data_IF_974551605483
#
_entry.id   IF_974551605483
#
_cell.length_a   1.000
_cell.length_b   1.000
_cell.length_c   1.000
_cell.angle_alpha   90.00
_cell.angle_beta   90.00
_cell.angle_gamma   90.00
#
_symmetry.space_group_name_H-M   'P 1'
#
loop_
_entity.id
_entity.type
_entity.pdbx_description
1 polymer ?
#
# COMPACT_ATOMS: atom_id res chain seq x y z
N UNK A 1 9.08 49.95 15.05
CA UNK A 1 9.45 48.18 14.86
C UNK A 1 8.18 47.64 14.73
N UNK A 2 7.38 46.93 13.79
CA UNK A 2 7.52 46.28 12.15
C UNK A 2 6.63 46.48 11.57
N UNK A 3 5.47 47.26 11.58
CA UNK A 3 4.75 46.87 10.89
C UNK A 3 4.50 47.17 9.00
N UNK A 4 5.41 47.69 8.80
CA UNK A 4 5.79 47.77 7.51
C UNK A 4 6.84 46.98 6.79
N UNK A 5 7.89 46.17 8.16
CA UNK A 5 8.69 44.62 7.01
C UNK A 5 7.39 44.03 7.32
N UNK A 6 6.59 43.61 8.01
CA UNK A 6 5.45 42.72 7.48
C UNK A 6 4.74 42.73 6.55
N UNK A 7 4.17 44.43 6.45
CA UNK A 7 3.63 44.78 4.56
C UNK A 7 4.61 44.17 3.40
N UNK A 8 5.80 44.70 3.60
CA UNK A 8 6.48 44.45 2.59
C UNK A 8 6.79 43.24 2.12
N UNK A 9 6.77 42.60 3.17
CA UNK A 9 7.33 40.95 3.36
C UNK A 9 5.77 39.76 2.73
N UNK A 10 4.82 40.23 3.02
CA UNK A 10 3.43 39.91 2.53
C UNK A 10 3.14 39.99 1.34
N UNK A 11 3.55 41.47 0.63
CA UNK A 11 3.62 41.97 -0.86
C UNK A 11 4.57 40.95 -1.43
N UNK A 12 5.73 40.50 -1.02
CA UNK A 12 6.66 39.88 -2.39
C UNK A 12 6.17 38.83 -1.90
N UNK A 13 5.68 38.03 -1.18
CA UNK A 13 4.96 36.26 -0.81
C UNK A 13 3.42 36.74 -1.54
N UNK A 14 3.11 37.81 -2.00
CA UNK A 14 1.94 38.17 -2.59
C UNK A 14 2.12 37.84 -4.25
N UNK A 15 3.72 38.25 -4.74
CA UNK A 15 3.79 38.36 -5.78
C UNK A 15 4.49 37.21 -6.53
N UNK A 16 4.57 36.41 -5.51
CA UNK A 16 5.82 34.65 -5.69
C UNK A 16 4.79 33.56 -5.98
N UNK A 17 3.68 33.58 -5.54
CA UNK A 17 2.34 33.33 -5.65
C UNK A 17 1.84 33.61 -7.13
N UNK A 18 2.11 32.85 -8.02
CA UNK A 18 1.98 32.60 -9.47
C UNK A 18 0.05 32.56 -9.15
N UNK A 19 -0.57 33.54 -9.83
CA UNK A 19 -2.01 33.15 -9.74
C UNK A 19 -2.63 32.03 -10.52
N UNK A 20 -1.81 31.77 -10.99
CA UNK A 20 -1.58 29.93 -11.55
C UNK A 20 -1.98 28.89 -10.86
N UNK A 21 -1.37 28.84 -10.00
CA UNK A 21 -1.51 27.81 -8.87
C UNK A 21 -2.48 27.92 -7.97
N UNK A 22 -2.87 28.94 -7.86
CA UNK A 22 -4.21 29.37 -6.03
C UNK A 22 -5.27 28.86 -7.51
N UNK A 23 -5.38 28.85 -8.97
CA UNK A 23 -6.61 28.25 -9.54
C UNK A 23 -6.33 26.80 -10.02
N UNK A 24 -5.12 26.38 -10.33
CA UNK A 24 -5.36 25.38 -10.37
C UNK A 24 -5.21 24.06 -9.15
N UNK A 25 -4.80 24.58 -8.02
CA UNK A 25 -5.35 24.26 -6.48
C UNK A 25 -7.00 24.06 -6.35
N UNK A 26 -7.87 25.56 -6.67
CA UNK A 26 -9.54 24.96 -6.25
C UNK A 26 -10.01 24.40 -7.86
N UNK A 27 -9.51 24.64 -9.27
CA UNK A 27 -10.09 23.48 -10.28
C UNK A 27 -9.57 21.82 -9.38
N UNK A 28 -8.93 21.48 -9.06
CA UNK A 28 -8.24 20.21 -8.71
C UNK A 28 -9.34 19.93 -7.22
N UNK A 29 -9.57 20.74 -6.14
CA UNK A 29 -11.06 20.70 -5.23
C UNK A 29 -12.02 20.65 -5.92
N UNK A 30 -12.30 21.79 -6.80
CA UNK A 30 -13.43 21.85 -7.15
C UNK A 30 -14.14 20.33 -7.92
N UNK A 31 -12.97 20.01 -8.69
CA UNK A 31 -13.57 18.69 -9.65
C UNK A 31 -13.50 17.73 -8.75
N UNK A 32 -12.91 17.72 -7.90
CA UNK A 32 -13.23 16.32 -6.82
C UNK A 32 -14.27 16.57 -6.24
N UNK A 33 -14.88 17.54 -5.54
CA UNK A 33 -16.27 18.00 -5.11
C UNK A 33 -17.75 17.83 -5.97
N UNK A 34 -17.40 18.43 -7.22
CA UNK A 34 -18.47 18.31 -8.38
C UNK A 34 -18.31 16.46 -8.35
N UNK A 35 -17.51 15.23 -8.77
CA UNK A 35 -17.37 14.53 -8.90
C UNK A 35 -18.57 13.38 -7.85
N UNK A 36 -17.99 13.86 -6.60
CA UNK A 36 -18.34 13.28 -5.64
C UNK A 36 -20.30 13.83 -4.94
N UNK A 37 -20.53 15.09 -5.79
CA UNK A 37 -21.88 15.31 -5.88
C UNK A 37 -22.57 14.74 -6.96
N UNK A 38 -22.05 13.81 -8.37
CA UNK A 38 -22.75 12.95 -9.52
C UNK A 38 -22.81 12.00 -8.82
N UNK A 39 -22.22 11.00 -7.79
CA UNK A 39 -22.47 9.80 -7.28
C UNK A 39 -23.20 9.76 -6.66
N UNK A 40 -23.14 11.26 -5.45
CA UNK A 40 -25.07 11.33 -4.79
C UNK A 40 -25.94 11.04 -5.18
N UNK A 41 -25.83 11.98 -6.31
CA UNK A 41 -27.44 12.08 -6.85
C UNK A 41 -27.85 11.03 -8.02
N UNK A 42 -27.06 10.04 -8.50
CA UNK A 42 -27.16 9.21 -9.53
C UNK A 42 -28.44 7.94 -8.47
N UNK A 43 -27.66 7.82 -7.21
CA UNK A 43 -28.42 6.67 -6.10
C UNK A 43 -29.27 6.72 -5.88
N UNK A 44 -30.43 8.14 -5.68
CA UNK A 44 -31.33 8.61 -5.16
C UNK A 44 -32.42 8.41 -6.20
N UNK A 45 -32.13 8.58 -7.31
CA UNK A 45 -32.86 9.02 -8.46
C UNK A 45 -33.15 6.95 -9.02
N UNK A 46 -32.57 6.16 -8.54
CA UNK A 46 -32.66 4.68 -9.07
C UNK A 46 -33.87 4.00 -7.81
N UNK A 47 -33.86 4.64 -6.69
CA UNK A 47 -34.72 4.01 -5.63
C UNK A 47 -36.17 4.38 -6.01
N UNK A 48 -36.56 5.73 -6.79
CA UNK A 48 -37.44 5.81 -7.24
C UNK A 48 -38.48 5.33 -8.13
N UNK A 49 -37.79 4.50 -8.85
CA UNK A 49 -38.11 4.01 -10.06
C UNK A 49 -38.17 2.29 -10.02
N UNK A 50 -37.86 1.66 -8.94
CA UNK A 50 -37.57 -0.05 -8.73
C UNK A 50 -39.17 0.11 -8.07
N UNK A 51 -40.25 1.13 -7.28
CA UNK A 51 -41.17 1.06 -6.00
C UNK A 51 -42.28 0.70 -6.78
N UNK A 52 -42.12 0.09 -8.37
CA UNK A 52 -43.51 0.33 -9.22
C UNK A 52 -43.62 -0.48 -10.12
N UNK A 53 -43.64 -1.95 -10.23
CA UNK A 53 -43.93 -2.94 -10.87
C UNK A 53 -43.31 -4.40 -10.29
N UNK A 54 -44.61 -5.17 -10.36
CA UNK A 54 -44.50 -6.46 -10.42
C UNK A 54 -45.12 -7.67 -9.11
N UNK A 55 -46.28 -7.26 -8.37
CA UNK A 55 -47.12 -8.82 -7.63
C UNK A 55 -47.19 -9.46 -8.76
N UNK A 56 -46.96 -11.08 -8.34
CA UNK A 56 -47.32 -11.94 -8.86
C UNK A 56 -46.91 -12.90 -10.16
N UNK A 57 -46.09 -13.62 -9.41
CA UNK A 57 -46.48 -15.57 -10.05
C UNK A 57 -45.87 -16.36 -8.89
N UNK A 58 -46.74 -17.32 -8.30
CA UNK A 58 -46.13 -18.42 -7.39
C UNK A 58 -46.18 -19.43 -8.76
N UNK A 59 -45.46 -20.12 -8.86
CA UNK A 59 -45.51 -21.43 -9.32
C UNK A 59 -44.10 -22.65 -8.81
N UNK A 60 -44.86 -23.66 -8.09
CA UNK A 60 -43.67 -24.36 -7.59
C UNK A 60 -43.44 -25.17 -8.67
N UNK A 61 -42.55 -26.55 -9.15
CA UNK A 61 -42.30 -27.32 -9.57
C UNK A 61 -42.29 -28.36 -8.49
N UNK A 62 -42.54 -29.35 -7.96
CA UNK A 62 -41.96 -30.47 -7.28
C UNK A 62 -40.86 -30.98 -8.16
N UNK A 63 -39.77 -31.18 -7.55
CA UNK A 63 -38.52 -32.36 -8.21
C UNK A 63 -38.22 -33.29 -7.00
N UNK A 64 -38.71 -34.19 -6.81
CA UNK A 64 -38.46 -35.53 -6.71
C UNK A 64 -37.89 -36.38 -7.64
N UNK A 65 -36.20 -35.99 -7.61
CA UNK A 65 -35.26 -36.66 -8.61
C UNK A 65 -34.21 -37.44 -7.47
N UNK A 66 -34.01 -38.44 -7.77
CA UNK A 66 -33.52 -39.07 -6.88
C UNK A 66 -31.71 -38.60 -6.74
N UNK A 67 -30.88 -38.27 -5.72
CA UNK A 67 -29.94 -38.16 -5.01
C UNK A 67 -28.58 -38.69 -6.19
N UNK A 68 -27.74 -38.01 -6.25
CA UNK A 68 -26.36 -38.36 -6.82
C UNK A 68 -25.49 -38.79 -6.11
N UNK A 69 -25.46 -40.00 -6.39
CA UNK A 69 -24.24 -41.23 -5.75
C UNK A 69 -22.97 -40.61 -5.57
N UNK A 70 -22.36 -40.24 -4.32
CA UNK A 70 -20.66 -39.97 -4.18
C UNK A 70 -19.97 -40.55 -5.24
N UNK A 71 -19.19 -39.74 -5.66
CA UNK A 71 -17.58 -40.30 -6.81
C UNK A 71 -17.06 -40.96 -5.61
N UNK A 72 -16.40 -42.05 -6.18
CA UNK A 72 -15.36 -42.71 -5.58
C UNK A 72 -13.87 -42.00 -5.72
N UNK A 73 -13.43 -41.40 -4.26
CA UNK A 73 -11.98 -41.34 -4.39
C UNK A 73 -10.66 -42.49 -4.31
N UNK A 74 -9.73 -42.21 -5.62
CA UNK A 74 -8.91 -43.41 -5.35
C UNK A 74 -7.67 -42.70 -4.39
N UNK A 75 -7.92 -43.44 -3.27
CA UNK A 75 -6.87 -43.92 -2.07
C UNK A 75 -5.67 -43.81 -2.08
N UNK A 76 -4.44 -43.34 -2.27
CA UNK A 76 -3.29 -43.44 -2.41
C UNK A 76 -2.40 -43.57 -1.30
N UNK A 77 -2.47 -45.48 -1.38
CA UNK A 77 -1.57 -46.19 -0.29
C UNK A 77 0.08 -45.24 -0.28
N UNK A 78 0.24 -44.96 0.62
CA UNK A 78 1.67 -44.12 0.82
C UNK A 78 2.54 -45.29 1.71
N UNK A 79 3.48 -45.73 1.07
CA UNK A 79 4.30 -47.46 1.87
C UNK A 79 5.49 -46.22 2.52
N UNK A 80 5.31 -46.95 3.74
CA UNK A 80 6.94 -46.84 4.67
C UNK A 80 8.12 -46.66 4.42
N UNK A 81 8.91 -45.69 4.23
CA UNK A 81 10.64 -45.99 3.87
C UNK A 81 10.96 -46.14 5.90
N UNK A 82 11.96 -47.12 5.37
CA UNK A 82 12.41 -47.39 6.61
C UNK A 82 13.32 -46.71 7.19
N UNK A 83 13.54 -46.49 8.61
CA UNK A 83 14.15 -46.01 9.26
C UNK A 83 15.62 -46.86 9.78
N UNK A 84 16.77 -45.90 8.91
CA UNK A 84 18.42 -46.04 9.24
C UNK A 84 19.03 -45.32 9.94
N UNK A 85 19.27 -46.08 11.49
CA UNK A 85 20.09 -45.49 12.36
C UNK A 85 21.66 -45.76 12.45
N UNK A 86 22.61 -45.30 12.36
CA UNK A 86 23.63 -45.86 13.26
C UNK A 86 24.66 -45.18 14.29
N UNK A 87 24.40 -45.36 15.68
CA UNK A 87 24.80 -44.63 16.51
C UNK A 87 26.44 -44.84 16.31
N UNK A 88 26.87 -43.85 16.30
CA UNK A 88 28.62 -43.41 16.53
C UNK A 88 28.78 -42.46 17.94
N UNK A 89 29.90 -42.68 18.79
CA UNK A 89 30.15 -41.99 19.83
C UNK A 89 31.24 -41.16 20.22
N UNK A 90 31.38 -40.11 20.77
CA UNK A 90 31.54 -39.39 21.28
C UNK A 90 32.44 -38.44 20.90
N UNK A 91 33.01 -37.28 21.11
CA UNK A 91 33.97 -36.43 22.33
C UNK A 91 33.30 -35.57 23.30
N UNK A 92 33.59 -35.95 24.38
CA UNK A 92 33.90 -35.00 25.40
C UNK A 92 34.61 -33.84 25.42
N UNK A 93 33.90 -32.33 25.38
CA UNK A 93 35.11 -31.36 25.56
C UNK A 93 34.95 -30.65 26.92
N UNK A 94 35.57 -30.24 27.85
CA UNK A 94 36.12 -29.45 29.21
C UNK A 94 36.09 -28.51 28.33
N UNK A 95 35.57 -27.07 29.43
CA UNK A 95 35.48 -25.71 28.76
C UNK A 95 37.12 -25.35 28.95
N UNK A 96 37.01 -24.00 27.86
CA UNK A 96 38.23 -23.43 28.07
C UNK A 96 37.62 -22.08 27.01
N UNK A 97 37.72 -21.02 28.31
CA UNK A 97 38.33 -19.53 27.81
C UNK A 97 37.01 -18.52 27.05
N UNK A 98 36.97 -17.48 28.10
CA UNK A 98 36.54 -16.22 27.44
C UNK A 98 36.54 -15.85 26.81
N UNK A 99 35.34 -15.67 25.95
CA UNK A 99 35.03 -14.56 25.08
C UNK A 99 34.96 -13.37 25.56
N UNK A 100 35.53 -12.47 24.92
CA UNK A 100 35.30 -10.82 24.85
C UNK A 100 33.94 -10.60 24.45
N UNK A 101 32.96 -9.50 25.21
CA UNK A 101 31.52 -8.78 24.33
C UNK A 101 32.17 -8.54 22.88
N UNK A 102 32.08 -9.53 22.07
CA UNK A 102 31.56 -9.17 20.93
C UNK A 102 30.68 -8.09 20.64
N UNK A 103 30.43 -7.14 20.12
CA UNK A 103 29.40 -6.42 19.58
C UNK A 103 28.10 -6.84 18.82
N UNK A 104 27.22 -7.22 19.29
CA UNK A 104 25.92 -8.18 18.31
C UNK A 104 25.11 -7.13 17.59
N UNK A 105 26.35 -6.34 16.51
CA UNK A 105 25.66 -5.44 15.44
C UNK A 105 25.54 -6.71 14.30
N UNK A 106 23.66 -7.66 14.87
CA UNK A 106 23.52 -7.96 13.41
C UNK A 106 22.61 -6.61 13.01
N UNK A 107 23.39 -6.43 11.71
CA UNK A 107 22.68 -5.39 10.80
C UNK A 107 21.24 -5.87 10.54
N UNK A 108 20.34 -5.70 10.77
CA UNK A 108 18.83 -6.37 10.90
C UNK A 108 17.83 -6.03 9.87
N UNK A 109 18.17 -4.81 8.83
CA UNK A 109 17.30 -4.67 7.65
C UNK A 109 18.24 -5.25 6.61
N UNK A 110 18.04 -6.75 6.22
CA UNK A 110 18.93 -7.66 5.38
C UNK A 110 18.29 -7.17 4.11
N UNK A 111 16.95 -6.49 4.05
CA UNK A 111 16.35 -6.87 2.44
C UNK A 111 16.66 -5.38 2.26
N UNK A 112 16.22 -5.14 0.92
CA UNK A 112 16.32 -3.56 0.22
C UNK A 112 15.58 -2.99 -0.11
N UNK A 113 15.45 -1.41 0.64
CA UNK A 113 14.84 -0.32 0.19
C UNK A 113 14.89 0.14 -0.68
N UNK A 114 13.34 0.44 -1.31
CA UNK A 114 13.51 0.98 -2.60
C UNK A 114 13.00 2.36 -2.80
N UNK A 115 13.83 3.82 -2.87
CA UNK A 115 13.20 4.65 -3.09
C UNK A 115 13.14 5.59 -4.05
N UNK A 116 12.11 6.24 -4.36
CA UNK A 116 11.44 7.02 -5.56
C UNK A 116 12.96 8.75 -5.65
N UNK A 117 13.27 8.48 -6.44
CA UNK A 117 13.94 10.07 -6.80
C UNK A 117 13.17 10.69 -8.27
N UNK A 118 12.99 11.56 -8.17
CA UNK A 118 12.79 12.70 -9.98
C UNK A 118 13.57 13.62 -9.92
N UNK A 119 14.11 13.53 -11.45
CA UNK A 119 14.66 14.82 -11.99
C UNK A 119 13.83 15.62 -13.33
N UNK A 120 14.18 16.23 -13.81
CA UNK A 120 13.48 17.02 -14.42
C UNK A 120 13.02 15.92 -16.03
N UNK A 121 13.51 14.90 -16.15
CA UNK A 121 13.71 14.60 -17.39
C UNK A 121 13.00 12.72 -17.19
N UNK A 122 13.47 12.35 -15.73
CA UNK A 122 13.15 10.57 -15.51
C UNK A 122 12.68 10.76 -14.00
N UNK A 123 12.73 9.96 -13.76
CA UNK A 123 11.47 9.32 -12.11
C UNK A 123 13.02 8.20 -12.61
N UNK A 124 13.67 8.18 -10.85
CA UNK A 124 14.85 7.14 -10.76
C UNK A 124 14.56 6.64 -9.38
N UNK A 125 14.42 4.92 -9.89
CA UNK A 125 14.16 3.96 -8.61
C UNK A 125 15.90 3.96 -7.90
N UNK A 126 15.84 3.96 -6.94
CA UNK A 126 17.18 3.61 -5.68
C UNK A 126 16.94 2.47 -4.98
N UNK A 127 17.48 1.23 -5.29
CA UNK A 127 17.74 0.42 -4.23
C UNK A 127 19.08 0.15 -2.95
N UNK A 128 18.59 0.52 -2.09
CA UNK A 128 18.84 1.06 -0.57
C UNK A 128 19.25 -0.81 -0.28
N UNK A 129 20.58 -1.24 -0.04
CA UNK A 129 20.86 -2.38 0.49
C UNK A 129 22.29 -2.51 1.66
N UNK A 130 22.35 -2.80 2.90
CA UNK A 130 23.44 -1.99 3.89
C UNK A 130 24.12 -1.19 3.71
N UNK A 131 23.36 0.10 3.43
CA UNK A 131 23.83 1.24 3.80
C UNK A 131 24.01 1.88 1.90
N UNK A 132 24.98 0.48 0.95
CA UNK A 132 24.67 0.59 -0.77
C UNK A 132 23.80 1.60 -1.35
N UNK A 133 24.04 2.20 -2.34
CA UNK A 133 22.28 3.41 -2.65
C UNK A 133 22.85 2.85 -4.43
N UNK A 134 22.46 2.05 -5.19
CA UNK A 134 22.12 1.98 -6.79
C UNK A 134 20.88 2.13 -7.10
N UNK A 135 21.35 3.32 -8.34
CA UNK A 135 19.96 3.35 -9.29
C UNK A 135 19.73 1.98 -10.05
N UNK A 136 18.12 1.64 -9.92
CA UNK A 136 18.21 0.56 -10.48
C UNK A 136 17.38 0.72 -11.66
N UNK A 137 16.29 1.16 -11.69
CA UNK A 137 15.87 1.95 -13.15
C UNK A 137 15.69 3.48 -13.39
N UNK A 138 15.97 3.66 -14.65
CA UNK A 138 15.01 5.13 -15.15
C UNK A 138 13.69 5.35 -15.52
N UNK A 139 13.15 5.83 -15.74
CA UNK A 139 11.86 5.43 -15.98
C UNK A 139 11.52 7.53 -16.71
N UNK A 140 11.45 7.51 -17.57
CA UNK A 140 11.05 8.59 -18.59
C UNK A 140 9.73 9.32 -17.96
N UNK A 141 9.37 10.46 -17.65
CA UNK A 141 8.54 11.27 -17.27
C UNK A 141 7.59 11.67 -18.23
N UNK A 142 7.98 11.53 -19.47
CA UNK A 142 7.25 11.83 -20.75
C UNK A 142 6.89 13.00 -20.95
N UNK A 143 6.87 14.21 -20.15
CA UNK A 143 5.99 15.72 -20.34
C UNK A 143 4.52 15.83 -19.92
N UNK A 144 4.04 14.35 -19.20
CA UNK A 144 2.93 14.09 -18.31
C UNK A 144 3.22 13.53 -16.81
N UNK A 145 2.20 13.97 -16.37
CA UNK A 145 2.21 13.96 -14.87
C UNK A 145 2.54 12.06 -13.72
N UNK A 146 1.20 11.65 -14.46
CA UNK A 146 1.12 10.31 -14.22
C UNK A 146 1.94 8.98 -14.01
N UNK A 147 3.15 8.78 -15.00
CA UNK A 147 4.44 8.65 -14.66
C UNK A 147 4.91 8.80 -13.33
N UNK A 148 5.27 9.77 -13.26
CA UNK A 148 5.74 10.51 -12.05
C UNK A 148 4.93 10.03 -10.40
N UNK A 149 3.29 10.04 -11.07
CA UNK A 149 2.61 9.88 -9.72
C UNK A 149 2.29 7.99 -9.63
N UNK A 150 2.57 7.18 -10.62
CA UNK A 150 1.78 6.40 -10.65
C UNK A 150 2.71 5.19 -9.77
N UNK A 151 4.19 5.33 -10.17
CA UNK A 151 5.66 4.47 -10.20
C UNK A 151 5.56 3.37 -8.98
N UNK A 152 5.58 2.22 -8.64
CA UNK A 152 5.65 1.51 -7.25
C UNK A 152 6.50 0.28 -7.68
N UNK A 153 6.44 -0.15 -6.52
CA UNK A 153 7.43 -1.53 -6.48
C UNK A 153 6.18 -2.60 -5.78
N UNK A 154 6.68 -3.75 -6.31
CA UNK A 154 6.06 -4.95 -5.53
C UNK A 154 6.83 -4.88 -4.35
N UNK A 155 5.54 -5.96 -3.31
CA UNK A 155 6.11 -5.91 -2.06
C UNK A 155 7.43 -7.18 -1.80
N UNK A 156 7.71 -7.95 -3.36
CA UNK A 156 9.21 -8.42 -3.46
C UNK A 156 10.66 -8.29 -3.80
N UNK A 157 10.48 -6.48 -3.97
CA UNK A 157 10.92 -6.14 -4.61
C UNK A 157 11.31 -6.41 -6.50
N UNK A 158 10.62 -7.63 -6.80
CA UNK A 158 11.02 -7.98 -8.36
C UNK A 158 10.03 -6.97 -9.34
N UNK A 159 9.44 -6.17 -9.55
CA UNK A 159 8.81 -5.62 -10.01
C UNK A 159 8.19 -4.12 -10.18
N UNK A 160 8.30 -3.36 -11.03
CA UNK A 160 7.98 -1.90 -11.34
C UNK A 160 6.32 -2.29 -12.05
N UNK A 161 5.43 -0.94 -11.72
CA UNK A 161 4.29 -0.36 -12.52
C UNK A 161 4.35 0.78 -12.53
N UNK A 162 3.56 1.54 -13.37
CA UNK A 162 3.36 2.76 -13.53
C UNK A 162 2.62 2.49 -15.09
N UNK A 163 1.82 4.01 -14.79
CA UNK A 163 0.87 4.70 -16.03
C UNK A 163 1.77 5.34 -16.66
N UNK A 164 1.89 5.49 -18.02
CA UNK A 164 2.22 6.19 -19.30
C UNK A 164 0.83 6.67 -20.24
N UNK A 165 1.56 7.41 -20.74
CA UNK A 165 0.57 7.95 -22.05
C UNK A 165 -0.98 8.62 -21.60
N UNK A 166 -1.14 8.92 -20.19
CA UNK A 166 -1.91 9.37 -20.11
C UNK A 166 -2.84 10.58 -20.86
N UNK A 167 -4.30 10.53 -20.74
CA UNK A 167 -5.30 11.56 -21.88
C UNK A 167 -5.05 12.72 -20.47
N UNK A 168 -5.89 13.80 -20.67
CA UNK A 168 -6.20 15.15 -19.88
C UNK A 168 -7.22 14.41 -18.60
N UNK A 169 -7.55 13.50 -18.31
CA UNK A 169 -8.25 13.35 -17.53
C UNK A 169 -7.73 12.07 -16.78
N UNK A 170 -6.58 11.86 -17.28
CA UNK A 170 -5.28 10.81 -16.30
C UNK A 170 -5.40 9.70 -16.17
N UNK A 171 -5.98 8.98 -17.08
CA UNK A 171 -5.88 7.64 -17.77
C UNK A 171 -5.20 7.16 -19.12
N UNK A 172 -4.08 6.24 -18.86
CA UNK A 172 -3.30 5.85 -19.55
C UNK A 172 -3.02 4.12 -19.74
N UNK A 173 -1.79 3.90 -20.33
CA UNK A 173 -1.33 2.45 -20.43
C UNK A 173 -0.60 1.82 -19.05
N UNK A 174 -1.25 1.11 -18.69
CA UNK A 174 -0.56 -0.05 -17.45
C UNK A 174 0.43 -0.47 -18.19
N UNK A 175 2.27 0.35 -17.55
CA UNK A 175 3.32 -0.82 -17.83
C UNK A 175 3.58 -1.55 -16.52
N UNK A 176 4.10 -2.42 -16.60
CA UNK A 176 4.87 -3.29 -15.99
C UNK A 176 6.55 -3.31 -16.17
N UNK A 177 7.62 -4.01 -15.58
CA UNK A 177 8.49 -3.82 -15.99
C UNK A 177 9.43 -4.90 -14.64
N UNK A 178 10.74 -5.59 -15.14
CA UNK A 178 11.36 -5.97 -14.13
C UNK A 178 11.52 -4.78 -13.33
N UNK A 179 12.58 -5.45 -11.92
CA UNK A 179 13.20 -3.94 -11.41
C UNK A 179 13.97 -2.87 -11.74
N UNK A 180 14.97 -3.55 -12.27
CA UNK A 180 16.19 -3.12 -13.38
C UNK A 180 15.55 -2.19 -14.48
N UNK A 181 14.16 -1.83 -14.42
CA UNK A 181 13.44 -1.34 -15.83
C UNK A 181 13.95 -2.12 -17.09
N UNK A 182 13.80 -3.37 -17.51
CA UNK A 182 13.97 -3.95 -18.49
C UNK A 182 13.00 -4.86 -18.44
N UNK A 183 12.54 -5.62 -19.52
CA UNK A 183 10.92 -6.78 -19.74
C UNK A 183 9.97 -5.37 -19.69
N UNK A 184 9.87 -4.23 -19.48
CA UNK A 184 9.19 -3.14 -19.94
C UNK A 184 7.65 -3.89 -20.82
N UNK A 185 6.40 -3.82 -20.42
CA UNK A 185 5.71 -4.47 -21.49
C UNK A 185 3.93 -3.59 -20.57
N UNK A 186 3.12 -3.36 -21.24
CA UNK A 186 2.08 -3.09 -21.76
C UNK A 186 1.15 -4.09 -20.62
N UNK A 187 0.27 -3.89 -20.09
CA UNK A 187 -0.38 -4.65 -19.28
C UNK A 187 -2.04 -4.58 -19.22
N UNK A 188 -2.14 -3.14 -19.35
CA UNK A 188 -4.04 -2.77 -19.52
C UNK A 188 -3.90 -1.84 -20.33
N UNK A 189 -4.83 -0.78 -20.76
CA UNK A 189 -4.88 0.61 -21.26
C UNK A 189 -6.39 1.00 -20.58
N UNK A 190 -6.10 2.13 -20.24
CA UNK A 190 -8.01 3.20 -19.64
C UNK A 190 -7.02 3.02 -18.19
N UNK A 191 -6.13 3.27 -17.53
CA UNK A 191 -5.61 3.09 -16.03
C UNK A 191 -5.10 4.22 -16.00
N UNK A 192 -6.08 4.16 -14.56
CA UNK A 192 -6.18 5.94 -13.83
C UNK A 192 -4.35 5.57 -12.97
N UNK A 193 -3.94 6.88 -13.12
CA UNK A 193 -3.03 7.51 -12.54
C UNK A 193 -2.94 8.73 -11.34
N UNK A 194 -4.40 9.04 -11.27
CA UNK A 194 -4.71 10.23 -10.40
C UNK A 194 -5.46 9.38 -9.35
N UNK A 195 -4.67 10.31 -8.17
CA UNK A 195 -5.41 9.90 -6.90
C UNK A 195 -4.39 9.33 -5.63
N UNK A 196 -4.78 9.11 -4.46
CA UNK A 196 -3.80 8.96 -3.07
C UNK A 196 -3.07 7.21 -3.64
N UNK A 197 -4.05 6.16 -4.22
CA UNK A 197 -3.55 4.80 -4.43
C UNK A 197 -4.27 4.27 -5.63
N UNK A 198 -3.65 5.00 -7.04
CA UNK A 198 -3.78 4.77 -8.19
C UNK A 198 -2.77 3.42 -8.55
N UNK A 199 -2.39 2.86 -7.90
CA UNK A 199 -1.94 1.37 -8.24
C UNK A 199 -1.68 1.03 -6.74
N UNK A 200 -2.23 -0.22 -6.49
CA UNK A 200 -2.31 -1.29 -5.11
C UNK A 200 -1.73 -2.29 -5.22
N UNK A 201 -0.32 -2.79 -4.54
CA UNK A 201 -0.44 -4.62 -4.86
C UNK A 201 -1.18 -5.60 -3.66
N UNK A 202 -1.45 -6.55 -4.12
CA UNK A 202 -1.89 -7.32 -3.22
C UNK A 202 -0.99 -8.48 -3.22
N UNK A 203 -0.16 -8.74 -2.68
CA UNK A 203 0.74 -9.52 -2.27
C UNK A 203 2.15 -8.75 -3.78
N UNK A 204 3.07 -10.00 -4.49
CA UNK A 204 3.47 -9.59 -5.85
C UNK A 204 3.23 -9.87 -6.95
N UNK A 205 2.21 -10.53 -7.32
CA UNK A 205 1.88 -10.81 -8.45
C UNK A 205 0.38 -10.31 -8.83
N UNK A 206 0.00 -9.44 -8.17
CA UNK A 206 -1.36 -9.20 -8.22
C UNK A 206 -1.86 -7.28 -8.01
N UNK A 207 -1.67 -6.77 -8.63
CA UNK A 207 -2.00 -4.95 -8.93
C UNK A 207 -3.81 -4.83 -9.12
N UNK A 208 -4.08 -3.90 -8.27
CA UNK A 208 -5.06 -3.62 -7.95
C UNK A 208 -5.06 -1.61 -8.41
N UNK A 209 -6.01 -1.66 -9.71
CA UNK A 209 -5.53 -0.81 -10.86
C UNK A 209 -7.20 -0.18 -10.54
N UNK A 210 -7.51 1.52 -10.95
CA UNK A 210 -8.50 1.88 -11.19
C UNK A 210 -8.89 1.94 -12.75
N UNK A 211 -10.23 1.56 -12.99
CA UNK A 211 -10.15 2.01 -14.90
C UNK A 211 -11.05 3.48 -15.27
N UNK A 212 -11.40 3.86 -16.42
CA UNK A 212 -11.64 4.79 -16.94
C UNK A 212 -13.33 4.59 -16.81
N UNK A 213 -13.72 3.85 -16.24
CA UNK A 213 -15.51 3.69 -15.97
C UNK A 213 -15.86 3.55 -14.41
N UNK A 214 -14.56 4.23 -13.47
CA UNK A 214 -14.69 4.12 -12.38
C UNK A 214 -14.39 2.87 -11.44
N UNK A 215 -14.60 1.45 -11.97
CA UNK A 215 -14.10 0.13 -11.41
C UNK A 215 -12.62 0.32 -10.77
N UNK A 216 -12.47 -0.73 -9.87
CA UNK A 216 -11.57 -0.96 -9.44
C UNK A 216 -11.73 -2.84 -9.99
N UNK A 217 -10.52 -2.94 -10.13
CA UNK A 217 -9.71 -4.49 -11.07
C UNK A 217 -8.48 -4.52 -10.75
N UNK A 218 -8.72 -6.55 -10.24
CA UNK A 218 -7.38 -6.47 -9.99
C UNK A 218 -6.97 -7.05 -10.59
N UNK A 219 -5.67 -6.79 -11.10
CA UNK A 219 -5.09 -7.48 -12.40
C UNK A 219 -3.78 -8.49 -11.96
N UNK A 220 -3.44 -9.69 -12.91
CA UNK A 220 -2.96 -9.95 -13.00
C UNK A 220 -1.50 -9.58 -13.14
N UNK A 221 -0.63 -9.22 -12.59
CA UNK A 221 0.47 -8.47 -13.22
C UNK A 221 1.54 -9.28 -14.32
N UNK A 222 1.66 -10.83 -14.21
CA UNK A 222 2.14 -11.77 -15.31
C UNK A 222 1.26 -12.12 -16.31
N UNK A 223 -0.38 -12.25 -16.34
CA UNK A 223 -0.41 -12.11 -17.68
C UNK A 223 -0.99 -10.90 -18.20
N UNK A 224 -1.39 -9.56 -17.17
CA UNK A 224 -1.97 -8.74 -17.79
C UNK A 224 -3.70 -8.55 -17.95
N UNK A 225 -4.18 -10.12 -17.10
CA UNK A 225 -5.83 -10.57 -17.43
C UNK A 225 -6.28 -9.82 -15.72
N UNK A 226 -7.29 -9.66 -16.28
CA UNK A 226 -8.14 -9.45 -14.55
C UNK A 226 -8.21 -10.85 -14.19
N UNK A 227 -8.21 -10.47 -12.87
CA UNK A 227 -8.34 -11.89 -11.70
C UNK A 227 -10.40 -12.07 -11.64
N UNK A 228 -10.38 -13.08 -11.61
CA UNK A 228 -11.89 -13.50 -11.47
C UNK A 228 -12.02 -13.44 -9.68
N UNK A 229 -13.09 -12.76 -9.65
CA UNK A 229 -13.66 -12.47 -8.11
C UNK A 229 -14.21 -10.62 -7.96
N UNK A 230 -14.43 -10.71 -6.27
CA UNK A 230 -15.57 -9.32 -6.20
C UNK A 230 -14.32 -8.10 -7.28
N UNK A 231 -14.95 -7.30 -7.72
CA UNK A 231 -14.66 -6.01 -7.89
C UNK A 231 -14.42 -5.10 -6.65
N UNK A 232 -14.90 -5.75 -5.67
CA UNK A 232 -14.76 -4.58 -4.23
C UNK A 232 -15.12 -3.77 -4.41
N UNK A 233 -16.34 -3.22 -3.65
CA UNK A 233 -17.14 -1.72 -3.40
C UNK A 233 -16.40 -1.27 -2.79
N UNK A 234 -15.25 -1.90 -1.66
CA UNK A 234 -14.93 -1.53 -0.63
C UNK A 234 -13.82 -0.07 -1.03
N UNK A 235 -13.73 0.75 -0.61
CA UNK A 235 -13.08 2.41 -0.78
C UNK A 235 -11.68 2.12 0.57
N UNK A 236 -10.95 2.96 -0.10
CA UNK A 236 -9.48 3.23 0.80
C UNK A 236 -8.30 2.04 0.55
N UNK A 237 -8.44 0.93 -0.16
CA UNK A 237 -8.24 -0.33 0.03
C UNK A 237 -6.43 -0.81 0.49
N UNK A 238 -6.19 -1.40 1.55
CA UNK A 238 -4.71 -1.33 1.71
C UNK A 238 -4.52 -2.71 1.97
N UNK A 239 -3.64 -3.53 1.48
CA UNK A 239 -3.69 -4.90 1.34
C UNK A 239 -1.80 -4.97 2.40
N UNK A 240 -1.63 -6.28 3.37
CA UNK A 240 -0.70 -6.75 3.54
C UNK A 240 0.34 -6.92 2.53
N UNK A 241 1.69 -6.79 2.86
CA UNK A 241 2.39 -7.37 1.92
C UNK A 241 2.29 -8.49 0.82
N UNK A 242 1.99 -9.94 1.63
CA UNK A 242 1.61 -10.93 1.11
C UNK A 242 0.17 -11.09 0.53
N UNK A 243 -0.49 -9.49 0.52
CA UNK A 243 -2.33 -10.33 -0.08
C UNK A 243 -2.59 -10.65 0.64
N UNK A 244 -2.72 -11.35 1.81
CA UNK A 244 -3.63 -12.14 2.33
C UNK A 244 -4.60 -11.52 4.01
N UNK A 245 -3.98 -10.37 3.94
CA UNK A 245 -4.97 -9.57 4.60
C UNK A 245 -5.55 -8.11 4.07
N UNK A 246 -6.73 -7.57 3.84
CA UNK A 246 -7.13 -6.09 3.70
C UNK A 246 -7.62 -5.30 4.33
N UNK A 247 -7.13 -4.23 4.77
CA UNK A 247 -8.24 -3.02 5.44
C UNK A 247 -8.44 -2.38 4.58
N UNK A 248 -9.83 -2.22 4.38
CA UNK A 248 -10.56 -1.47 3.82
C UNK A 248 -12.14 -0.01 4.60
N UNK A 249 -12.81 0.46 3.61
CA UNK A 249 -13.61 1.10 4.53
C UNK A 249 -14.56 0.80 3.59
N UNK A 250 -16.26 0.16 4.21
CA UNK A 250 -17.33 0.07 3.85
C UNK A 250 -18.56 1.08 4.68
N UNK A 251 -19.79 1.24 4.01
CA UNK A 251 -20.98 1.96 4.88
C UNK A 251 -20.69 1.28 6.32
N UNK A 252 -20.65 0.18 6.90
CA UNK A 252 -20.20 0.07 8.33
C UNK A 252 -18.83 0.97 9.02
N UNK A 253 -18.32 1.11 8.23
CA UNK A 253 -16.61 1.95 8.62
C UNK A 253 -15.17 0.88 8.33
N UNK A 254 -14.26 1.14 9.19
CA UNK A 254 -13.43 0.43 8.69
C UNK A 254 -13.34 -0.81 9.38
N UNK A 255 -12.47 -1.23 8.39
CA UNK A 255 -12.41 -2.99 8.99
C UNK A 255 -10.75 -3.65 8.16
N UNK A 256 -10.76 -5.11 9.11
CA UNK A 256 -9.71 -5.73 8.36
C UNK A 256 -10.61 -6.52 7.98
N UNK A 257 -10.00 -7.36 6.54
CA UNK A 257 -10.62 -8.94 5.96
C UNK A 257 -9.25 -9.97 5.86
N UNK A 258 -9.49 -11.09 5.67
CA UNK A 258 -8.18 -12.09 5.64
C UNK A 258 -9.23 -13.33 5.72
N UNK A 259 -8.42 -14.70 5.56
CA UNK A 259 -9.14 -15.75 5.37
C UNK A 259 -10.01 -16.17 6.94
N UNK A 260 -11.13 -16.49 6.39
CA UNK A 260 -12.54 -16.65 7.37
C UNK A 260 -12.76 -15.83 8.11
N UNK A 261 -12.00 -14.63 7.99
CA UNK A 261 -12.41 -13.12 9.49
C UNK A 261 -12.48 -12.11 8.53
N UNK A 262 -13.81 -11.15 9.04
CA UNK A 262 -13.80 -9.88 9.08
C UNK A 262 -13.69 -9.22 10.14
N UNK A 263 -12.84 -7.77 10.46
CA UNK A 263 -13.07 -7.83 11.67
C UNK A 263 -13.04 -5.89 11.71
N UNK A 264 -14.21 -5.53 11.89
CA UNK A 264 -14.48 -3.84 12.06
C UNK A 264 -13.30 -3.33 13.57
N UNK A 265 -12.60 -2.12 13.05
CA UNK A 265 -12.22 -1.18 14.31
C UNK A 265 -12.89 -0.06 14.02
N UNK A 266 -11.91 0.57 14.88
CA UNK A 266 -11.87 2.12 15.02
C UNK A 266 -10.93 2.63 15.45
N UNK A 267 -11.09 4.02 14.53
CA UNK A 267 -10.27 5.22 14.70
C UNK A 267 -10.51 6.39 15.22
N UNK A 268 -10.42 7.10 16.58
CA UNK A 268 -10.31 8.90 16.29
C UNK A 268 -9.26 9.39 16.35
N UNK A 269 -8.98 10.22 15.31
CA UNK A 269 -7.85 11.24 15.00
C UNK A 269 -7.98 11.93 15.87
N UNK A 270 -6.64 12.35 16.21
CA UNK A 270 -6.89 14.21 16.52
C UNK A 270 -8.07 14.92 15.93
N UNK A 271 -8.28 15.61 16.28
CA UNK A 271 -9.63 16.51 15.38
C UNK A 271 -9.09 17.70 14.84
N UNK A 272 -8.09 18.33 15.55
CA UNK A 272 -7.64 19.50 14.79
C UNK A 272 -6.87 19.17 13.34
N UNK A 273 -6.33 18.15 13.10
CA UNK A 273 -5.79 16.91 12.04
C UNK A 273 -6.31 16.30 11.11
N UNK A 274 -7.13 16.10 11.93
CA UNK A 274 -8.59 15.33 11.00
C UNK A 274 -9.37 16.17 9.79
N UNK A 275 -10.01 17.52 10.59
CA UNK A 275 -10.33 18.62 10.08
C UNK A 275 -9.40 18.77 9.03
N UNK A 276 -8.46 19.11 8.64
CA UNK A 276 -7.28 19.71 7.73
C UNK A 276 -6.75 18.88 6.82
N UNK A 277 -6.95 17.38 7.46
CA UNK A 277 -6.44 16.31 6.24
C UNK A 277 -7.30 15.32 5.36
N UNK A 278 -8.87 15.61 6.01
CA UNK A 278 -10.49 15.02 5.40
C UNK A 278 -10.38 13.65 5.94
N UNK A 279 -9.58 13.19 7.21
CA UNK A 279 -9.55 12.29 8.30
C UNK A 279 -8.13 11.64 7.71
N UNK A 280 -8.23 10.55 8.13
CA UNK A 280 -7.41 9.55 7.51
C UNK A 280 -7.91 8.21 7.16
N UNK A 281 -6.82 7.26 6.66
CA UNK A 281 -6.56 6.05 5.94
C UNK A 281 -5.60 5.18 6.18
N UNK A 282 -5.84 3.80 6.13
CA UNK A 282 -4.69 2.84 6.54
C UNK A 282 -3.60 2.86 4.99
N UNK A 283 -2.60 2.84 5.90
CA UNK A 283 -1.29 2.92 5.08
C UNK A 283 -0.60 1.76 5.04
N UNK A 284 -0.76 0.79 5.87
CA UNK A 284 0.21 -0.80 5.88
C UNK A 284 -0.51 -1.45 6.95
N UNK A 285 -0.66 -2.84 6.33
CA UNK A 285 -1.63 -3.80 7.38
C UNK A 285 -0.42 -4.91 7.77
N UNK A 286 -0.24 -5.34 8.53
CA UNK A 286 0.49 -6.26 9.42
C UNK A 286 0.09 -7.84 9.06
N UNK A 287 1.47 -8.82 8.59
CA UNK A 287 1.28 -9.91 8.34
C UNK A 287 0.08 -10.59 8.90
N UNK A 288 -0.45 -10.71 9.73
CA UNK A 288 -1.85 -10.98 10.79
C UNK A 288 -2.95 -10.58 10.33
N UNK A 289 -3.00 -9.31 10.20
CA UNK A 289 -3.99 -8.42 9.74
C UNK A 289 -4.75 -7.84 11.57
N UNK A 290 -3.58 -7.90 12.44
CA UNK A 290 -3.42 -7.58 14.02
C UNK A 290 -3.45 -5.93 14.12
N UNK A 291 -2.65 -5.48 13.55
CA UNK A 291 -2.39 -4.14 12.89
C UNK A 291 -2.69 -3.63 12.03
N UNK A 292 -3.02 -2.12 11.83
CA UNK A 292 -2.54 -1.19 10.81
C UNK A 292 -2.40 0.25 11.17
N UNK A 293 -1.35 0.40 10.53
CA UNK A 293 -0.92 1.36 10.60
C UNK A 293 -1.66 2.59 9.59
N UNK A 294 -2.04 3.65 10.19
CA UNK A 294 -3.22 4.85 9.72
C UNK A 294 -1.68 6.07 9.68
N UNK A 295 -2.84 7.09 8.45
CA UNK A 295 -2.03 8.32 8.08
C UNK A 295 -3.54 9.31 7.64
N UNK A 296 -2.91 10.08 6.94
CA UNK A 296 -3.80 11.39 6.71
C UNK A 296 -4.59 11.03 5.47
N UNK A 297 -5.39 11.43 5.26
CA UNK A 297 -6.59 10.91 3.69
C UNK A 297 -5.71 11.95 3.06
N UNK A 298 -5.65 13.25 3.13
CA UNK A 298 -5.66 14.46 2.44
C UNK A 298 -4.22 14.43 1.88
N UNK A 299 -3.04 13.58 2.31
CA UNK A 299 -1.76 13.08 1.73
C UNK A 299 -1.67 12.37 0.70
N UNK A 300 -0.67 12.15 0.16
CA UNK A 300 -0.26 11.26 -1.13
C UNK A 300 0.45 10.17 -0.47
N UNK A 301 -0.25 8.89 -0.23
CA UNK A 301 0.75 7.38 0.41
C UNK A 301 1.82 7.30 -0.62
N UNK A 302 1.66 7.70 -2.19
CA UNK A 302 2.44 6.72 -2.67
C UNK A 302 3.57 7.53 -3.17
N UNK A 303 3.84 8.99 -2.21
CA UNK A 303 4.60 9.75 -2.25
C UNK A 303 5.14 10.56 -1.09
N UNK A 304 4.57 10.37 -0.10
CA UNK A 304 4.05 10.75 1.13
C UNK A 304 2.99 10.32 2.12
N UNK A 305 3.51 8.82 2.85
CA UNK A 305 2.48 7.97 3.32
C UNK A 305 2.17 8.82 4.93
N UNK A 306 2.45 9.64 5.53
CA UNK A 306 2.68 10.62 6.47
C UNK A 306 1.76 9.55 7.36
N UNK A 307 2.16 8.36 7.62
CA UNK A 307 1.63 7.29 9.26
C UNK A 307 2.13 8.01 10.27
N UNK A 308 1.10 8.31 11.30
CA UNK A 308 1.32 8.49 12.61
C UNK A 308 1.14 7.61 13.74
N UNK A 309 0.09 6.74 13.31
CA UNK A 309 0.11 5.93 14.55
C UNK A 309 -0.43 4.45 14.25
N UNK A 310 -0.16 3.28 14.74
CA UNK A 310 -0.56 1.68 14.51
C UNK A 310 -1.98 1.86 15.64
N UNK A 311 -2.91 1.38 14.61
CA UNK A 311 -4.02 0.50 15.45
C UNK A 311 -4.34 -0.71 15.62
N UNK A 312 -4.27 -1.52 16.98
CA UNK A 312 -4.53 -2.50 17.38
C UNK A 312 -6.54 -3.10 16.80
N UNK A 313 -6.31 -4.30 15.69
CA UNK A 313 -7.88 -3.99 15.62
C UNK A 313 -8.52 -4.44 15.80
N UNK A 314 -8.13 -5.68 17.36
CA UNK A 314 -9.08 -6.17 17.88
C UNK A 314 -9.78 -5.34 18.49
N UNK A 315 -9.08 -4.35 19.72
CA UNK A 315 -9.13 -3.46 20.60
C UNK A 315 -9.34 -2.13 20.12
N UNK A 316 -9.43 -1.67 19.11
CA UNK A 316 -9.10 -0.41 18.25
C UNK A 316 -8.54 0.73 19.37
N UNK A 317 -7.26 -0.04 19.86
CA UNK A 317 -6.62 0.70 20.43
C UNK A 317 -4.83 1.38 19.95
N UNK A 318 -5.23 2.35 20.31
CA UNK A 318 -3.46 3.14 19.32
C UNK A 318 -2.61 2.34 20.61
N UNK A 319 -1.15 1.69 19.37
CA UNK A 319 -0.26 1.43 19.99
C UNK A 319 0.73 2.44 20.29
N UNK A 320 1.03 2.39 21.20
CA UNK A 320 2.90 3.24 21.71
C UNK A 320 3.63 2.92 21.11
N UNK A 321 4.60 3.66 20.01
CA UNK A 321 5.55 3.36 19.62
C UNK A 321 6.87 4.09 20.30
N UNK A 322 8.21 3.13 20.22
CA UNK A 322 9.02 3.42 21.11
C UNK A 322 10.05 4.76 20.48
N UNK A 323 9.46 5.45 19.68
CA UNK A 323 9.81 6.66 19.12
C UNK A 323 9.26 7.69 19.71
N UNK A 324 10.31 8.81 19.50
CA UNK A 324 10.11 10.21 19.30
C UNK A 324 9.87 11.10 18.41
N UNK A 325 9.09 11.82 18.41
CA UNK A 325 9.07 12.93 17.25
C UNK A 325 8.15 13.01 15.86
N UNK A 326 8.54 13.53 14.96
CA UNK A 326 8.00 13.46 13.65
C UNK A 326 7.96 11.81 12.79
N UNK A 327 7.20 11.23 13.25
CA UNK A 327 7.05 9.89 12.09
C UNK A 327 6.49 10.24 10.64
N UNK A 328 7.15 10.03 9.56
CA UNK A 328 7.19 9.92 8.51
C UNK A 328 6.35 8.77 7.61
N UNK A 329 6.57 7.94 8.28
CA UNK A 329 6.25 6.53 7.58
C UNK A 329 6.72 5.03 8.62
N UNK A 330 5.22 4.38 8.27
CA UNK A 330 4.62 3.17 9.53
C UNK A 330 4.85 2.26 8.00
N UNK A 331 5.30 1.37 8.34
CA UNK A 331 5.17 0.02 7.19
C UNK A 331 5.34 -1.48 7.60
N UNK A 332 4.76 -2.19 7.30
CA UNK A 332 4.63 -3.50 8.04
C UNK A 332 5.34 -4.28 6.89
N UNK A 333 6.56 -5.28 7.12
CA UNK A 333 7.17 -5.91 6.12
C UNK A 333 7.02 -7.38 6.09
N UNK A 334 6.89 -8.31 5.04
CA UNK A 334 6.54 -9.45 4.72
C UNK A 334 7.47 -10.43 5.91
N UNK A 335 8.61 -9.86 6.34
CA UNK A 335 9.68 -10.78 6.97
C UNK A 335 9.25 -9.91 8.46
N UNK A 336 8.30 -9.77 8.86
CA UNK A 336 7.06 -9.78 10.00
C UNK A 336 7.67 -8.15 11.29
N UNK A 337 8.54 -7.55 10.18
CA UNK A 337 9.05 -6.25 10.76
C UNK A 337 8.55 -4.98 10.68
N UNK A 338 8.72 -3.83 11.69
CA UNK A 338 7.98 -2.93 11.63
C UNK A 338 8.90 -1.74 10.91
N UNK A 339 8.84 -0.81 10.25
CA UNK A 339 9.96 0.13 9.73
C UNK A 339 9.08 1.25 10.08
N UNK A 340 9.95 2.66 11.20
CA UNK A 340 8.86 3.20 11.39
C UNK A 340 10.54 4.41 11.07
N UNK A 341 10.20 5.06 9.75
CA UNK A 341 10.83 6.08 9.45
C UNK A 341 10.99 7.36 9.86
N UNK A 342 12.28 8.36 10.26
CA UNK A 342 11.60 10.01 10.66
C UNK A 342 13.31 10.23 10.48
N UNK A 343 12.95 11.18 10.20
CA UNK A 343 13.36 12.63 10.06
C UNK A 343 15.27 11.92 9.31
N UNK A 344 15.45 11.40 8.53
CA UNK A 344 16.28 10.67 7.96
C UNK A 344 17.35 9.39 8.44
N UNK A 345 16.31 8.92 9.37
CA UNK A 345 16.73 7.48 9.73
C UNK A 345 15.50 6.38 9.61
N UNK A 346 15.87 5.06 10.12
CA UNK A 346 14.57 4.26 9.97
C UNK A 346 14.96 3.15 11.56
N UNK A 347 14.03 3.23 12.41
CA UNK A 347 14.20 2.31 13.23
C UNK A 347 12.70 0.98 13.14
N UNK A 348 13.72 0.03 13.23
CA UNK A 348 13.25 -1.24 12.88
C UNK A 348 13.04 -1.40 14.18
N UNK A 349 11.53 -1.96 14.12
CA UNK A 349 10.83 -3.02 15.29
C UNK A 349 10.71 -4.43 14.55
N UNK A 350 10.51 -5.46 15.67
CA UNK A 350 9.86 -6.45 15.87
C UNK A 350 8.15 -6.45 15.65
N UNK A 351 7.47 -7.27 15.32
CA UNK A 351 5.72 -7.84 15.16
C UNK A 351 5.24 -7.22 16.93
N UNK A 352 6.12 -7.19 17.95
CA UNK A 352 5.73 -7.10 19.15
C UNK A 352 5.98 -5.61 19.51
N UNK A 353 6.61 -4.91 18.53
CA UNK A 353 7.09 -3.17 18.65
C UNK A 353 8.32 -3.13 19.89
N UNK A 354 9.21 -4.15 19.64
CA UNK A 354 10.18 -3.72 20.48
C UNK A 354 11.38 -3.12 19.35
N UNK A 355 12.00 -2.12 19.56
CA UNK A 355 13.37 -2.12 19.23
C UNK A 355 14.29 -3.02 18.56
N UNK A 356 14.57 -3.16 17.57
CA UNK A 356 15.83 -4.23 16.83
C UNK A 356 16.90 -3.67 17.06
N UNK A 357 16.75 -2.08 15.66
CA UNK A 357 18.20 -1.87 15.23
C UNK A 357 17.24 0.06 14.74
N UNK A 358 18.25 0.40 14.93
CA UNK A 358 18.11 2.13 14.18
C UNK A 358 19.01 2.24 13.14
N UNK A 359 18.81 2.79 11.62
CA UNK A 359 19.77 2.60 10.28
C UNK A 359 19.49 3.48 9.65
N UNK A 360 20.38 4.77 9.97
CA UNK A 360 20.94 6.27 9.16
C UNK A 360 20.42 5.81 7.59
N UNK A 361 19.48 6.46 7.05
CA UNK A 361 19.14 6.65 5.63
C UNK A 361 20.60 7.40 5.30
N UNK A 362 20.79 6.94 4.31
CA UNK A 362 21.69 7.09 3.10
C UNK A 362 21.30 8.42 2.70
N UNK A 363 22.71 9.67 2.55
CA UNK A 363 22.42 11.02 2.10
C UNK A 363 21.76 11.32 1.44
N UNK A 364 21.76 10.60 -0.19
CA UNK A 364 21.35 10.46 -1.38
C UNK A 364 19.38 10.06 -1.14
N UNK A 365 19.31 9.55 -0.21
CA UNK A 365 17.63 8.85 -0.32
C UNK A 365 16.94 10.07 0.57
N UNK A 366 17.45 10.67 1.21
CA UNK A 366 17.27 11.65 2.34
C UNK A 366 16.42 12.67 1.25
N UNK A 367 14.78 12.61 1.58
CA UNK A 367 13.70 13.32 1.38
C UNK A 367 13.23 12.52 0.03
N UNK A 368 13.72 11.30 -0.39
CA UNK A 368 12.83 10.13 -1.28
C UNK A 368 12.24 9.69 -1.12
N UNK A 369 11.03 9.43 -1.46
CA UNK A 369 9.86 8.99 -0.80
C UNK A 369 10.00 7.45 -1.37
N UNK A 370 10.08 6.49 -0.05
CA UNK A 370 9.96 5.67 -0.07
C UNK A 370 8.97 4.82 -0.48
N UNK A 371 9.22 3.65 -1.53
CA UNK A 371 8.15 2.73 -2.49
C UNK A 371 8.07 1.44 -1.57
N UNK A 372 9.18 0.74 -1.14
CA UNK A 372 8.71 -0.12 -0.72
C UNK A 372 9.99 -0.70 0.28
N UNK A 373 9.86 -1.86 0.81
CA UNK A 373 11.02 -2.93 1.43
C UNK A 373 10.78 -4.34 1.19
N UNK A 374 11.89 -4.54 0.59
CA UNK A 374 11.87 -6.38 -0.32
C UNK A 374 12.82 -6.98 0.91
N UNK A 375 12.33 -8.42 1.47
CA UNK A 375 13.62 -9.11 2.81
C UNK A 375 14.32 -9.68 1.66
#
# INVERSE_FOLDING_TARGET
MNDQRLRLDLADLAGEVDPVDLRDRTLRASRRLGIQRAVASSAAALVLIGAATGAAFVIRPDATGPAPLPANTPSITVAPTPTGSPSGPAPTVSPGTSGSPGDPTVKVLTGTLYYLGRTSKDAVVHAVQGGADRTVARIPLGGEPCVGNSITVSPDGQRLAWVEDADTAGFGALMTAAIDGTRKRKLATKVGCLGSRALVWMGSDRLMVRQDDGASVLMNAVTGRPVDGDRGEETDPCWSADGRFLAAMDESGPFVSGPGSRRPYHYDPPSEDADKYDGWSVRSVSMDGRYVAVGWKGTDPSRRDDSHAVVEVATSRVKTLPVNGEVKNIFFTSDELVLIRRAGRIVVLDARFEVLDEVAEARGTRGLALLAYAP
#
